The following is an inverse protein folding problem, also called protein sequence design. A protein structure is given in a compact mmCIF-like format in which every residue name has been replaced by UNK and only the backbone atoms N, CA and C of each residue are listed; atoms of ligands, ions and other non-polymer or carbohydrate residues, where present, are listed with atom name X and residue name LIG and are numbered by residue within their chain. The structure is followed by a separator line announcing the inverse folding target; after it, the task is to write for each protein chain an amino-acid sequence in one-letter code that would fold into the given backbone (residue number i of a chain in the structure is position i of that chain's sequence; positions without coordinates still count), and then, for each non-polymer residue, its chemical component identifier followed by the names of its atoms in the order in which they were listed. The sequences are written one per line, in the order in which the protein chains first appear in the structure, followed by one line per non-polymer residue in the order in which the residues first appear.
data_IF_357871658643
#
_entry.id   IF_357871658643
#
_cell.length_a   1.000
_cell.length_b   1.000
_cell.length_c   1.000
_cell.angle_alpha   90.00
_cell.angle_beta   90.00
_cell.angle_gamma   90.00
#
_symmetry.space_group_name_H-M   'P 1'
#
loop_
_entity.id
_entity.type
_entity.pdbx_description
1 polymer ?
#
# COMPACT_ATOMS: atom_id res chain seq x y z
N UNK A 1 -30.59 6.72 -27.40
CA UNK A 1 -30.80 6.89 -25.70
C UNK A 1 -30.77 7.82 -24.88
N UNK A 2 -31.83 8.38 -24.63
CA UNK A 2 -31.89 9.87 -23.84
C UNK A 2 -31.83 9.47 -22.46
N UNK A 3 -30.84 9.82 -22.01
CA UNK A 3 -30.32 9.49 -20.62
C UNK A 3 -31.43 8.97 -19.38
N UNK A 4 -31.89 8.24 -18.89
CA UNK A 4 -33.08 8.35 -18.02
C UNK A 4 -32.78 9.17 -16.57
N UNK A 5 -33.05 9.87 -16.21
CA UNK A 5 -33.11 10.80 -15.18
C UNK A 5 -32.81 10.40 -13.99
N UNK A 6 -32.63 10.23 -12.90
CA UNK A 6 -33.00 9.67 -11.50
C UNK A 6 -33.29 10.60 -10.70
N UNK A 7 -34.78 10.51 -10.62
CA UNK A 7 -34.92 11.65 -9.29
C UNK A 7 -34.64 11.08 -7.87
N UNK A 8 -34.06 11.93 -7.55
CA UNK A 8 -33.05 12.27 -5.88
C UNK A 8 -34.46 11.97 -5.02
N UNK A 9 -34.10 11.61 -4.20
CA UNK A 9 -35.57 11.41 -2.74
C UNK A 9 -35.62 12.88 -2.49
N UNK A 10 -36.30 13.44 -2.11
CA UNK A 10 -36.44 14.92 -1.14
C UNK A 10 -37.11 14.34 0.50
N UNK A 11 -36.05 15.05 0.81
CA UNK A 11 -36.52 15.02 2.59
C UNK A 11 -36.62 16.50 2.82
N UNK A 12 -38.06 16.17 3.26
CA UNK A 12 -38.48 17.54 3.96
C UNK A 12 -38.32 18.20 4.86
N UNK A 13 -37.20 17.42 6.10
CA UNK A 13 -36.60 18.13 7.12
C UNK A 13 -35.04 18.00 6.98
N UNK A 14 -34.42 18.69 8.07
CA UNK A 14 -33.28 19.02 7.79
C UNK A 14 -32.70 16.98 8.74
N UNK A 15 -31.75 16.51 7.81
CA UNK A 15 -31.03 15.34 8.19
C UNK A 15 -30.23 15.16 9.82
N UNK A 16 -30.53 14.25 10.46
CA UNK A 16 -29.92 14.10 11.77
C UNK A 16 -28.95 12.94 11.63
N UNK A 17 -28.12 12.33 11.32
CA UNK A 17 -27.53 10.72 10.90
C UNK A 17 -26.11 11.27 11.26
N UNK A 18 -25.70 9.55 11.86
CA UNK A 18 -24.18 9.17 11.67
C UNK A 18 -23.89 8.29 10.60
N UNK A 19 -23.25 8.20 9.80
CA UNK A 19 -22.91 7.69 8.98
C UNK A 19 -21.88 6.82 8.90
N UNK A 20 -21.27 5.38 9.54
CA UNK A 20 -19.84 5.31 9.62
C UNK A 20 -19.49 4.59 8.13
N UNK A 21 -18.67 5.17 7.45
CA UNK A 21 -17.75 4.75 6.66
C UNK A 21 -16.50 3.97 6.36
N UNK A 22 -16.13 2.81 5.87
CA UNK A 22 -14.96 2.13 6.09
C UNK A 22 -13.75 3.04 5.58
N UNK A 23 -12.42 2.35 6.59
CA UNK A 23 -11.31 2.94 6.50
C UNK A 23 -10.89 3.64 4.81
N UNK A 24 -9.89 4.47 4.76
CA UNK A 24 -9.32 4.90 3.76
C UNK A 24 -8.17 4.26 2.92
N UNK A 25 -8.36 3.67 2.01
CA UNK A 25 -6.84 2.81 1.56
C UNK A 25 -5.79 3.36 1.14
N UNK A 26 -5.74 4.39 0.57
CA UNK A 26 -4.78 5.56 0.38
C UNK A 26 -4.17 5.98 2.12
N UNK A 27 -4.81 6.14 3.28
CA UNK A 27 -4.06 5.87 4.42
C UNK A 27 -3.81 5.15 4.59
N UNK A 28 -4.26 3.42 4.56
CA UNK A 28 -4.28 2.57 5.46
C UNK A 28 -2.63 2.47 4.46
N UNK A 29 -2.50 2.18 2.99
CA UNK A 29 -1.29 1.96 2.83
C UNK A 29 -0.02 2.92 3.16
N UNK A 30 -0.63 4.09 2.92
CA UNK A 30 0.68 5.20 3.65
C UNK A 30 1.37 4.71 4.81
N UNK A 31 0.20 4.70 6.06
CA UNK A 31 0.01 3.88 7.52
C UNK A 31 1.37 2.50 7.53
N UNK A 32 0.53 1.59 6.83
CA UNK A 32 1.52 0.50 6.62
C UNK A 32 3.54 0.28 6.57
N UNK A 33 3.76 2.13 5.39
CA UNK A 33 4.93 2.07 5.20
C UNK A 33 5.34 2.63 5.85
N UNK A 34 4.98 3.77 6.67
CA UNK A 34 5.72 4.36 8.20
C UNK A 34 5.73 3.26 9.19
N UNK A 35 4.50 2.36 9.14
CA UNK A 35 4.51 1.54 9.71
C UNK A 35 6.08 0.37 10.03
N UNK A 36 6.27 0.03 8.53
CA UNK A 36 7.42 -0.44 7.90
C UNK A 36 8.80 -0.24 8.32
N UNK A 37 8.87 1.14 7.93
CA UNK A 37 9.94 1.93 8.19
C UNK A 37 9.99 2.46 9.55
N UNK A 38 9.29 2.36 10.67
CA UNK A 38 9.28 2.98 12.28
C UNK A 38 10.46 2.23 12.69
N UNK A 39 10.69 2.86 14.08
CA UNK A 39 11.84 1.82 15.07
C UNK A 39 11.33 0.77 15.90
N UNK A 40 9.97 1.30 15.71
CA UNK A 40 9.47 -0.27 16.71
C UNK A 40 8.00 -0.48 16.06
N UNK A 41 7.67 -1.75 17.17
CA UNK A 41 6.29 -1.67 16.25
C UNK A 41 5.14 -1.02 16.22
N UNK A 42 3.80 -1.17 15.52
CA UNK A 42 2.93 -0.06 15.23
C UNK A 42 1.59 -0.88 14.90
N UNK A 43 0.80 -0.53 15.61
CA UNK A 43 -0.97 -0.59 15.68
C UNK A 43 -1.63 0.06 14.74
N UNK A 44 -1.89 -0.36 13.71
CA UNK A 44 -2.75 0.66 12.57
C UNK A 44 -4.45 -0.72 13.32
N UNK A 45 -5.49 0.74 14.15
CA UNK A 45 -6.66 0.21 13.58
C UNK A 45 -7.75 0.96 12.32
N UNK A 46 -8.87 0.25 12.10
CA UNK A 46 -9.61 1.08 11.16
C UNK A 46 -9.07 0.68 9.64
N UNK A 47 -7.98 -0.48 9.46
CA UNK A 47 -7.61 -0.51 8.17
C UNK A 47 -8.37 -1.12 7.16
N UNK A 48 -8.28 -0.60 6.05
CA UNK A 48 -9.38 -0.63 4.69
C UNK A 48 -8.55 -2.67 4.50
N UNK A 49 -9.24 -3.29 4.09
CA UNK A 49 -9.10 -4.61 3.77
C UNK A 49 -9.59 -4.04 1.96
N UNK A 50 -8.85 -4.06 1.32
CA UNK A 50 -8.99 -4.14 -0.40
C UNK A 50 -7.64 -4.60 -1.34
N UNK A 51 -7.69 -5.16 -2.23
CA UNK A 51 -7.03 -5.63 -2.92
C UNK A 51 -5.56 -5.03 -3.10
N UNK A 52 -5.87 -3.69 -3.25
CA UNK A 52 -4.57 -3.11 -3.23
C UNK A 52 -3.84 -3.17 -1.71
N UNK A 53 -4.36 -3.25 -0.60
CA UNK A 53 -4.30 -2.72 0.69
C UNK A 53 -3.44 -4.46 0.58
N UNK A 54 -4.14 -5.29 0.53
CA UNK A 54 -3.72 -6.75 0.57
C UNK A 54 -2.33 -6.90 -0.41
N UNK A 55 -2.03 -6.55 -1.48
CA UNK A 55 -1.03 -6.26 -2.36
C UNK A 55 0.09 -5.43 -1.71
N UNK A 56 -0.43 -4.56 -0.27
CA UNK A 56 0.69 -3.58 0.28
C UNK A 56 1.34 -4.34 1.45
N UNK A 57 0.62 -4.69 1.99
CA UNK A 57 0.69 -6.30 3.01
C UNK A 57 1.91 -7.35 2.98
N UNK A 58 1.35 -7.75 1.44
CA UNK A 58 2.26 -8.71 0.52
C UNK A 58 3.30 -8.20 0.30
N UNK A 59 3.40 -7.53 0.04
CA UNK A 59 5.22 -6.39 -0.73
C UNK A 59 5.99 -6.34 0.73
N UNK A 60 5.08 -5.69 1.69
CA UNK A 60 5.89 -5.65 3.18
C UNK A 60 6.83 -6.56 3.77
N UNK A 61 5.60 -7.78 3.32
CA UNK A 61 6.58 -8.80 4.09
C UNK A 61 7.16 -9.58 3.35
N UNK A 62 7.50 -9.02 1.64
CA UNK A 62 8.61 -9.63 1.00
C UNK A 62 9.44 -9.14 1.09
N UNK A 63 9.63 -8.11 1.68
CA UNK A 63 10.79 -7.07 1.61
C UNK A 63 10.93 -7.13 3.48
N UNK A 64 10.57 -8.21 4.13
CA UNK A 64 10.77 -8.54 5.49
C UNK A 64 10.27 -8.05 6.60
N UNK A 65 9.44 -6.80 6.29
CA UNK A 65 8.45 -6.58 7.47
C UNK A 65 7.35 -7.88 7.86
N UNK A 66 7.29 -7.85 9.32
CA UNK A 66 6.31 -8.88 10.02
C UNK A 66 5.22 -8.11 10.07
N UNK A 67 3.94 -8.21 9.62
CA UNK A 67 2.38 -8.12 9.66
C UNK A 67 1.18 -9.41 9.99
N UNK A 68 0.93 -8.72 11.23
CA UNK A 68 -0.53 -9.64 11.26
C UNK A 68 -1.56 -9.14 11.50
N UNK A 69 -2.63 -9.31 11.42
CA UNK A 69 -4.05 -9.21 11.26
C UNK A 69 -4.40 -9.79 12.72
N UNK A 70 -5.45 -8.73 13.22
CA UNK A 70 -5.78 -9.34 14.54
C UNK A 70 -7.19 -8.79 13.68
N UNK A 71 -7.97 -10.12 13.78
CA UNK A 71 -9.65 -9.83 13.26
C UNK A 71 -10.10 -10.61 14.71
N UNK A 72 -11.31 -9.32 15.06
CA UNK A 72 -12.37 -8.97 16.47
C UNK A 72 -12.84 -10.20 16.36
N UNK A 73 -13.23 -10.99 17.61
CA UNK A 73 -14.06 -12.17 17.86
C UNK A 73 -15.57 -11.97 17.44
N UNK A 74 -15.95 -10.49 17.33
CA UNK A 74 -17.23 -10.41 16.89
C UNK A 74 -17.53 -9.89 15.64
N UNK A 75 -16.41 -10.12 14.89
CA UNK A 75 -16.43 -10.05 13.02
C UNK A 75 -16.93 -11.30 12.39
N UNK A 76 -16.39 -12.50 13.91
CA UNK A 76 -17.62 -13.68 12.98
C UNK A 76 -18.67 -13.87 13.16
N UNK A 77 -19.33 -13.54 14.31
CA UNK A 77 -20.55 -13.44 14.64
C UNK A 77 -21.86 -12.49 13.87
N UNK A 78 -21.83 -12.38 12.81
CA UNK A 78 -22.84 -12.32 11.59
C UNK A 78 -23.15 -11.29 11.12
N UNK A 79 -23.65 -11.23 9.84
CA UNK A 79 -24.61 -10.14 9.23
C UNK A 79 -23.67 -9.22 8.42
N UNK A 80 -23.45 -9.48 7.22
CA UNK A 80 -23.96 -8.28 6.15
C UNK A 80 -23.48 -7.32 5.55
N UNK A 81 -22.57 -6.99 4.82
CA UNK A 81 -21.97 -6.49 4.24
C UNK A 81 -20.62 -5.14 3.52
N UNK A 82 -20.48 -5.04 5.04
CA UNK A 82 -19.05 -4.57 5.36
C UNK A 82 -18.11 -5.26 5.92
N UNK A 83 -17.00 -5.98 5.75
CA UNK A 83 -15.66 -6.65 6.24
C UNK A 83 -15.58 -5.54 7.67
N UNK A 84 -15.60 -5.86 9.01
CA UNK A 84 -15.32 -5.29 10.09
C UNK A 84 -13.92 -4.40 10.02
N UNK A 85 -13.72 -3.30 10.82
CA UNK A 85 -12.52 -2.67 10.55
C UNK A 85 -11.53 -3.67 10.71
N UNK A 86 -10.84 -3.78 9.97
CA UNK A 86 -9.04 -4.64 10.76
C UNK A 86 -8.17 -3.91 11.15
N UNK A 87 -7.57 -4.62 12.36
CA UNK A 87 -6.62 -4.15 13.43
C UNK A 87 -5.47 -4.90 12.67
N UNK A 88 -4.03 -4.19 12.37
CA UNK A 88 -3.26 -4.67 12.06
C UNK A 88 -1.79 -4.47 12.67
N UNK A 89 -0.83 -5.42 13.22
CA UNK A 89 0.18 -5.09 13.88
C UNK A 89 1.61 -5.24 12.65
N UNK A 90 2.20 -4.11 13.09
CA UNK A 90 3.12 -4.32 11.85
C UNK A 90 4.72 -4.13 13.15
N UNK A 91 5.75 -4.97 12.72
CA UNK A 91 6.70 -5.14 13.36
C UNK A 91 8.00 -4.85 12.23
N UNK A 92 8.59 -3.72 12.34
CA UNK A 92 9.69 -3.40 11.62
C UNK A 92 10.84 -4.61 12.02
N UNK A 93 11.65 -4.75 10.76
CA UNK A 93 12.95 -5.44 10.58
C UNK A 93 14.04 -4.85 9.25
N UNK A 94 15.21 -5.28 9.60
CA UNK A 94 16.06 -4.78 8.56
C UNK A 94 15.28 -5.55 7.01
N UNK A 95 14.75 -4.13 6.47
CA UNK A 95 14.62 -4.70 4.59
C UNK A 95 15.51 -5.36 3.85
N UNK A 96 15.11 -6.37 3.61
CA UNK A 96 15.71 -7.35 2.72
C UNK A 96 14.85 -7.41 1.31
N UNK A 97 16.26 -7.07 0.65
CA UNK A 97 15.59 -7.51 -1.01
C UNK A 97 14.65 -8.57 -1.89
N UNK A 98 13.72 -8.43 -2.37
CA UNK A 98 12.39 -9.46 -2.55
C UNK A 98 11.78 -9.08 -3.88
N UNK A 99 10.69 -10.05 -4.46
CA UNK A 99 9.97 -9.54 -5.91
C UNK A 99 8.46 -8.96 -4.80
N UNK A 100 8.00 -7.28 -5.63
CA UNK A 100 7.22 -6.89 -5.21
C UNK A 100 6.06 -7.07 -6.73
N UNK A 101 4.98 -7.60 -5.85
CA UNK A 101 3.96 -7.28 -7.40
C UNK A 101 2.67 -6.68 -6.91
N UNK A 102 2.62 -5.59 -7.54
CA UNK A 102 2.42 -4.37 -7.84
C UNK A 102 0.45 -4.31 -8.08
N UNK A 103 0.27 -5.23 -8.69
CA UNK A 103 -0.99 -5.06 -9.58
C UNK A 103 -1.51 -3.86 -10.48
N UNK A 104 -2.21 -3.17 -10.07
CA UNK A 104 -2.81 -1.73 -10.46
C UNK A 104 -2.55 -0.72 -9.18
N UNK A 105 -2.19 -1.23 -8.27
CA UNK A 105 -1.96 -0.10 -7.25
C UNK A 105 -0.87 0.96 -7.58
N UNK A 106 -1.83 2.25 -7.34
CA UNK A 106 -0.57 3.12 -7.91
C UNK A 106 -0.13 3.75 -6.83
N UNK A 107 -0.23 3.30 -5.34
CA UNK A 107 0.81 4.14 -4.36
C UNK A 107 1.61 2.89 -4.20
N UNK A 108 1.64 1.37 -4.74
CA UNK A 108 2.69 0.51 -4.35
C UNK A 108 3.57 0.91 -5.72
N UNK A 109 3.24 0.97 -6.43
CA UNK A 109 4.22 1.72 -7.98
C UNK A 109 5.23 2.86 -7.28
N UNK A 110 4.74 3.99 -6.83
CA UNK A 110 4.87 5.22 -6.67
C UNK A 110 5.69 5.31 -5.20
N UNK A 111 5.30 4.46 -4.23
CA UNK A 111 6.40 4.64 -2.81
C UNK A 111 6.66 3.46 -2.32
N UNK A 112 6.92 1.88 -2.85
CA UNK A 112 7.67 0.73 -2.86
C UNK A 112 9.07 0.65 -3.40
N UNK A 113 9.47 1.29 -4.23
CA UNK A 113 10.51 1.33 -4.62
C UNK A 113 10.90 2.31 -4.00
N UNK A 114 10.89 2.84 -3.35
CA UNK A 114 11.40 3.86 -2.12
C UNK A 114 11.95 3.58 -0.88
N UNK A 115 10.89 2.80 -0.71
CA UNK A 115 11.54 1.54 0.46
C UNK A 115 12.46 0.57 0.18
N UNK A 116 12.16 -0.21 -0.84
CA UNK A 116 13.26 -1.19 -1.47
C UNK A 116 14.75 -0.69 -1.77
N UNK A 117 14.37 0.76 -2.29
CA UNK A 117 16.31 1.00 -2.15
C UNK A 117 16.75 1.22 -0.90
N UNK A 118 16.16 1.39 -0.03
CA UNK A 118 16.65 0.88 1.33
C UNK A 118 16.91 -0.08 2.15
N UNK A 119 16.21 -1.30 0.99
CA UNK A 119 16.85 -2.70 2.00
C UNK A 119 17.86 -3.38 1.12
N UNK A 120 18.81 -4.42 2.03
CA UNK A 120 19.78 -5.21 1.52
C UNK A 120 19.11 -5.94 0.72
N UNK A 121 20.34 -6.08 -0.55
CA UNK A 121 19.81 -6.85 -1.57
C UNK A 121 19.11 -6.14 -2.72
N UNK A 122 18.66 -6.86 -3.80
CA UNK A 122 18.19 -6.59 -5.05
C UNK A 122 16.45 -7.12 -4.86
N UNK A 123 15.75 -5.75 -5.37
CA UNK A 123 14.02 -6.27 -5.24
C UNK A 123 13.59 -5.85 -6.77
N UNK A 124 12.80 -6.74 -7.39
CA UNK A 124 12.14 -6.75 -8.59
C UNK A 124 10.47 -6.40 -8.04
N UNK A 125 10.32 -5.44 -9.24
CA UNK A 125 8.90 -4.93 -9.45
C UNK A 125 8.08 -5.69 -10.64
N UNK A 126 7.03 -6.00 -10.50
CA UNK A 126 5.92 -6.22 -11.54
C UNK A 126 4.94 -5.77 -11.11
N UNK A 127 4.07 -5.66 -12.11
CA UNK A 127 2.47 -5.82 -12.02
C UNK A 127 1.68 -5.94 -13.13
N UNK A 128 -0.09 -5.96 -13.34
CA UNK A 128 -0.91 -6.08 -14.10
C UNK A 128 0.00 -5.64 -15.56
N UNK A 129 -0.83 -5.62 -16.68
CA UNK A 129 -0.45 -5.52 -18.20
C UNK A 129 -0.71 -3.86 -18.09
N UNK A 130 -1.70 -3.40 -17.65
CA UNK A 130 -2.49 -2.24 -17.37
C UNK A 130 -1.42 -1.47 -16.68
N UNK A 131 -0.62 -1.77 -15.11
CA UNK A 131 -0.02 -1.29 -14.36
C UNK A 131 1.49 -0.70 -15.60
N UNK A 132 2.08 -1.76 -16.55
CA UNK A 132 3.33 -1.56 -17.31
C UNK A 132 3.41 -0.59 -18.00
N UNK A 133 1.61 0.03 -18.56
CA UNK A 133 1.90 1.63 -19.42
C UNK A 133 1.50 2.86 -18.57
N UNK A 134 2.04 2.68 -17.51
CA UNK A 134 1.80 3.76 -16.58
C UNK A 134 2.81 4.77 -16.15
N UNK A 135 3.15 5.99 -16.56
CA UNK A 135 4.52 6.88 -16.27
C UNK A 135 4.54 6.29 -14.62
N UNK A 136 6.22 6.22 -14.19
CA UNK A 136 7.11 5.54 -13.07
C UNK A 136 8.31 6.60 -13.22
N UNK A 137 9.03 6.75 -14.69
CA UNK A 137 10.12 7.46 -15.02
C UNK A 137 10.35 8.51 -13.80
N UNK A 138 9.41 9.41 -13.30
CA UNK A 138 10.07 10.07 -12.78
C UNK A 138 10.21 10.11 -11.14
N UNK A 139 9.27 8.95 -10.74
CA UNK A 139 9.94 8.54 -9.97
C UNK A 139 11.42 7.24 -9.83
N UNK A 140 11.75 6.94 -10.62
CA UNK A 140 12.62 6.03 -10.70
C UNK A 140 13.92 7.16 -11.33
N UNK A 141 13.61 8.23 -12.19
CA UNK A 141 14.78 8.81 -12.21
C UNK A 141 15.25 9.74 -10.80
N UNK A 142 14.53 10.15 -10.27
CA UNK A 142 14.74 10.85 -8.70
C UNK A 142 15.44 9.24 -8.12
N UNK A 143 15.18 8.47 -7.75
CA UNK A 143 15.75 7.84 -6.97
C UNK A 143 17.31 7.41 -7.84
N UNK A 144 17.57 7.16 -9.41
CA UNK A 144 18.49 7.32 -9.99
C UNK A 144 19.47 8.75 -9.57
N UNK A 145 19.20 9.58 -9.64
CA UNK A 145 19.27 10.83 -8.89
C UNK A 145 20.51 10.79 -7.75
N UNK A 146 18.97 9.67 -6.33
CA UNK A 146 19.45 9.60 -5.46
C UNK A 146 21.03 8.28 -5.62
N UNK A 147 21.11 7.19 -6.18
CA UNK A 147 22.41 6.87 -6.39
C UNK A 147 21.92 5.56 -6.45
N UNK A 148 20.59 5.07 -6.66
CA UNK A 148 20.07 3.80 -6.71
C UNK A 148 20.11 3.37 -8.13
N UNK A 149 20.52 2.06 -8.52
CA UNK A 149 21.28 1.13 -9.52
C UNK A 149 19.37 0.39 -10.14
N UNK A 150 19.05 1.34 -11.09
CA UNK A 150 17.83 0.94 -11.12
C UNK A 150 18.16 0.27 -13.02
N UNK A 151 17.66 -0.73 -13.10
CA UNK A 151 17.19 -1.36 -14.27
C UNK A 151 16.17 -1.81 -14.99
N UNK A 152 15.86 -0.92 -15.98
CA UNK A 152 14.07 -0.77 -16.77
C UNK A 152 13.88 0.79 -16.34
N UNK A 153 12.82 1.55 -17.19
CA UNK A 153 11.90 2.63 -17.32
C UNK A 153 10.73 2.69 -16.71
N UNK A 154 9.95 1.14 -16.28
CA UNK A 154 9.04 0.91 -16.14
C UNK A 154 8.72 -0.19 -15.78
N UNK A 155 7.52 -0.71 -14.93
CA UNK A 155 7.23 -2.03 -14.88
C UNK A 155 7.47 -2.93 -16.19
N UNK A 156 8.23 -4.44 -15.92
CA UNK A 156 9.01 -4.88 -14.80
C UNK A 156 10.63 -3.74 -14.17
N UNK A 157 11.24 -3.67 -13.17
CA UNK A 157 12.19 -3.13 -13.01
C UNK A 157 12.75 -4.07 -11.61
N UNK A 158 14.13 -3.60 -11.93
CA UNK A 158 15.09 -4.23 -10.93
C UNK A 158 15.79 -3.07 -10.27
N UNK A 159 15.65 -3.32 -8.89
CA UNK A 159 16.13 -2.08 -8.13
C UNK A 159 17.67 -2.70 -7.65
N UNK A 160 18.48 -2.32 -6.88
CA UNK A 160 19.87 -2.60 -6.47
C UNK A 160 19.54 -1.68 -4.95
N UNK A 161 20.45 -2.01 -3.91
CA UNK A 161 20.33 -1.44 -2.65
C UNK A 161 20.91 0.40 -2.70
N UNK A 162 20.72 1.29 -1.91
CA UNK A 162 21.69 2.61 -1.98
C UNK A 162 22.36 2.34 -0.91
N UNK A 163 23.75 2.49 -1.78
CA UNK A 163 24.79 2.87 -1.02
C UNK A 163 24.61 4.46 -0.18
N UNK A 164 24.76 4.09 0.81
CA UNK A 164 24.87 5.76 1.66
C UNK A 164 25.67 5.65 2.31
N UNK A 165 26.53 6.85 1.98
CA UNK A 165 27.89 7.48 2.01
C UNK A 165 28.45 7.29 3.22
N UNK A 166 28.61 6.08 4.40
CA UNK A 166 29.04 6.26 5.41
C UNK A 166 29.60 8.04 5.96
N UNK A 167 28.70 8.14 6.78
CA UNK A 167 29.64 9.70 7.24
C UNK A 167 30.66 9.08 8.00
N UNK A 168 31.94 9.29 7.61
CA UNK A 168 32.90 9.32 8.33
C UNK A 168 33.21 10.40 10.07
#
# INVERSE_FOLDING_TARGET
MSPTLYAAPHCPAPLSAVVHVPGSKSITNRALILAALADGPSTITGALRSRDTDLMISALRHLGTEIMEIIPDDALAGAAATRPATTLHVIPHPLTGGNVYCGLAGTLMRFLPGVAALAEGDSYFDGDEQAKQRPLSTVLDALRDLGVTITGDGLPVSYTHLTLPTSD
#
